data_IF_158786864830
#
_entry.id   IF_158786864830
#
_cell.length_a   1.000
_cell.length_b   1.000
_cell.length_c   1.000
_cell.angle_alpha   90.00
_cell.angle_beta   90.00
_cell.angle_gamma   90.00
#
_symmetry.space_group_name_H-M   'P 1'
#
loop_
_entity.id
_entity.type
_entity.pdbx_description
1 polymer ?
#
# COMPACT_ATOMS: atom_id res chain seq x y z
N UNK A 1 3.57 -5.08 19.97
CA UNK A 1 3.06 -5.96 19.49
C UNK A 1 1.34 -6.16 19.61
N UNK A 2 0.41 -5.59 19.07
CA UNK A 2 -0.89 -5.93 19.34
C UNK A 2 -1.20 -7.06 19.15
N UNK A 3 -2.13 -7.35 20.15
CA UNK A 3 -3.20 -8.84 19.98
C UNK A 3 -4.06 -8.63 18.69
N UNK A 4 -3.94 -10.20 18.26
CA UNK A 4 -4.72 -10.73 16.84
C UNK A 4 -6.13 -10.33 16.46
N UNK A 5 -6.88 -9.40 16.75
CA UNK A 5 -8.14 -9.48 16.91
C UNK A 5 -8.98 -8.05 16.22
N UNK A 6 -9.11 -8.70 14.96
CA UNK A 6 -10.26 -7.24 14.38
C UNK A 6 -9.03 -6.56 13.23
N UNK A 7 -8.44 -6.64 12.44
CA UNK A 7 -7.26 -6.96 11.10
C UNK A 7 -7.86 -7.49 9.69
N UNK A 8 -8.89 -7.23 9.08
CA UNK A 8 -9.04 -7.83 7.45
C UNK A 8 -8.65 -7.29 6.54
N UNK A 9 -8.30 -8.38 5.44
CA UNK A 9 -7.06 -7.75 4.17
C UNK A 9 -8.42 -7.92 3.07
N UNK A 10 -8.73 -6.63 2.17
CA UNK A 10 -8.95 -6.88 1.13
C UNK A 10 -8.33 -6.83 0.13
N UNK A 11 -7.84 -7.70 -0.31
CA UNK A 11 -7.31 -8.55 -1.49
C UNK A 11 -8.14 -8.30 -2.53
N UNK A 12 -8.50 -7.25 -3.36
CA UNK A 12 -8.77 -6.95 -4.95
C UNK A 12 -8.43 -7.21 -5.62
N UNK A 13 -8.69 -8.78 -6.01
CA UNK A 13 -7.39 -9.65 -7.02
C UNK A 13 -8.95 -9.80 -8.10
N UNK A 14 -8.93 -10.14 -9.38
CA UNK A 14 -9.86 -10.80 -10.27
C UNK A 14 -10.34 -12.01 -9.85
N UNK A 15 -11.67 -12.03 -9.37
CA UNK A 15 -12.13 -13.26 -8.77
C UNK A 15 -11.18 -14.61 -9.78
N UNK A 16 -11.53 -15.67 -8.78
CA UNK A 16 -10.70 -16.87 -9.44
C UNK A 16 -12.17 -17.48 -9.94
N UNK A 17 -13.20 -17.21 -10.61
CA UNK A 17 -14.65 -17.75 -11.36
C UNK A 17 -14.25 -17.45 -12.59
N UNK A 18 -14.06 -18.23 -13.48
CA UNK A 18 -14.33 -17.98 -14.83
C UNK A 18 -12.99 -17.61 -15.10
N UNK A 19 -12.68 -18.02 -16.33
CA UNK A 19 -11.40 -17.70 -17.19
C UNK A 19 -11.48 -16.24 -18.25
N UNK A 20 -12.63 -15.79 -17.94
CA UNK A 20 -12.75 -14.56 -18.65
C UNK A 20 -12.52 -13.43 -17.72
N UNK A 21 -12.37 -13.32 -16.60
CA UNK A 21 -11.68 -12.21 -15.62
C UNK A 21 -9.76 -11.49 -15.96
N UNK A 22 -9.35 -12.15 -16.34
CA UNK A 22 -8.06 -12.08 -16.47
C UNK A 22 -7.80 -11.26 -17.69
N UNK A 23 -8.52 -12.09 -18.70
CA UNK A 23 -8.36 -10.97 -20.34
C UNK A 23 -8.72 -9.72 -20.59
N UNK A 24 -9.55 -9.13 -19.37
CA UNK A 24 -10.06 -7.78 -19.48
C UNK A 24 -9.38 -6.97 -18.20
N UNK A 25 -8.22 -7.28 -17.52
CA UNK A 25 -7.36 -6.62 -16.97
C UNK A 25 -6.32 -6.24 -17.29
N UNK A 26 -5.75 -6.11 -18.71
CA UNK A 26 -4.63 -6.15 -19.30
C UNK A 26 -4.43 -6.12 -20.58
N UNK A 27 -3.47 -5.10 -21.21
CA UNK A 27 -3.20 -4.18 -22.76
C UNK A 27 -3.49 -5.21 -23.82
N UNK A 28 -4.73 -4.81 -24.40
CA UNK A 28 -5.23 -5.73 -25.84
C UNK A 28 -3.60 -5.71 -26.48
N UNK A 29 -2.78 -5.63 -26.61
CA UNK A 29 -1.63 -5.37 -27.29
C UNK A 29 -0.53 -6.53 -27.16
N UNK A 30 -0.84 -7.81 -25.98
CA UNK A 30 -0.20 -8.46 -25.82
C UNK A 30 1.00 -8.49 -24.94
N UNK A 31 1.47 -7.32 -24.51
CA UNK A 31 2.50 -6.85 -23.46
C UNK A 31 2.50 -7.01 -22.26
N UNK A 32 1.46 -8.28 -21.52
CA UNK A 32 1.05 -9.02 -20.35
C UNK A 32 0.86 -10.41 -20.61
N UNK A 33 1.35 -11.03 -19.53
CA UNK A 33 0.71 -12.27 -19.88
C UNK A 33 -0.04 -12.58 -18.70
N UNK A 34 -1.49 -12.58 -18.83
CA UNK A 34 -2.73 -13.22 -18.26
C UNK A 34 -2.28 -13.71 -16.97
N UNK A 35 -1.62 -15.41 -17.97
CA UNK A 35 -1.58 -16.42 -16.76
C UNK A 35 -0.37 -16.25 -15.35
N UNK A 36 0.47 -15.71 -15.99
CA UNK A 36 1.78 -14.98 -15.41
C UNK A 36 1.15 -14.16 -14.48
N UNK A 37 0.67 -13.25 -14.69
CA UNK A 37 0.40 -12.05 -13.74
C UNK A 37 -1.01 -13.04 -12.32
N UNK A 38 -1.50 -14.04 -12.81
CA UNK A 38 -2.65 -15.02 -11.98
C UNK A 38 -1.39 -15.45 -11.25
N UNK A 39 -0.30 -16.27 -11.70
CA UNK A 39 0.47 -16.41 -11.34
C UNK A 39 1.00 -15.52 -9.80
N UNK A 40 1.47 -14.35 -10.24
CA UNK A 40 2.19 -13.33 -9.37
C UNK A 40 1.59 -13.70 -8.13
N UNK A 41 0.17 -13.09 -8.29
CA UNK A 41 -1.49 -12.78 -7.46
C UNK A 41 -1.72 -13.82 -6.40
N UNK A 42 -1.36 -14.91 -6.94
CA UNK A 42 -1.57 -16.42 -6.41
C UNK A 42 -0.64 -16.43 -5.23
N UNK A 43 1.40 -16.55 -5.76
CA UNK A 43 2.01 -16.69 -4.61
C UNK A 43 1.87 -15.35 -3.95
N UNK A 44 1.41 -14.08 -4.24
CA UNK A 44 1.42 -12.88 -2.91
C UNK A 44 0.33 -13.36 -1.92
N UNK A 45 -1.27 -13.98 -2.57
CA UNK A 45 -2.03 -14.34 -1.57
C UNK A 45 -1.36 -15.69 -0.63
N UNK A 46 -0.57 -16.35 -1.20
CA UNK A 46 -0.18 -17.65 -0.47
C UNK A 46 0.23 -17.49 0.62
N UNK A 47 1.23 -16.30 0.37
CA UNK A 47 2.38 -15.70 1.67
C UNK A 47 1.56 -15.27 2.79
N UNK A 48 0.12 -14.64 2.58
CA UNK A 48 -0.05 -14.32 3.41
C UNK A 48 -1.25 -14.71 4.33
N UNK A 49 -0.59 -16.16 4.39
CA UNK A 49 -1.65 -17.41 5.54
C UNK A 49 -1.70 -16.35 6.84
N UNK A 50 -3.03 -17.12 7.17
CA UNK A 50 -3.73 -16.67 8.39
C UNK A 50 -4.53 -15.02 8.32
N UNK A 51 -5.09 -14.85 7.31
CA UNK A 51 -5.55 -13.28 6.94
C UNK A 51 -6.68 -14.37 5.94
N UNK A 52 -7.79 -13.15 6.42
CA UNK A 52 -9.10 -13.46 5.42
C UNK A 52 -9.03 -13.02 4.42
N UNK A 53 -9.07 -13.19 3.26
CA UNK A 53 -9.08 -12.37 2.14
C UNK A 53 -10.31 -12.38 1.08
N UNK A 54 -10.71 -10.85 0.93
CA UNK A 54 -11.74 -10.98 0.71
C UNK A 54 -11.57 -10.22 -0.90
N UNK A 55 -11.87 -10.64 -2.13
CA UNK A 55 -12.49 -10.41 -3.31
C UNK A 55 -13.27 -9.98 -4.06
N UNK A 56 -12.87 -8.51 -5.04
CA UNK A 56 -13.60 -8.38 -5.61
C UNK A 56 -13.65 -8.10 -6.95
N UNK A 57 -14.76 -8.28 -7.98
CA UNK A 57 -14.80 -8.49 -9.25
C UNK A 57 -14.85 -7.17 -9.77
N UNK A 58 -13.40 -7.20 -11.09
CA UNK A 58 -13.26 -5.86 -11.53
C UNK A 58 -12.41 -6.08 -12.71
N UNK A 59 -12.16 -4.72 -13.45
CA UNK A 59 -11.56 -4.70 -15.00
C UNK A 59 -10.62 -3.86 -15.26
N UNK A 60 -9.48 -3.74 -15.87
CA UNK A 60 -8.29 -3.33 -16.30
C UNK A 60 -7.41 -2.56 -14.94
N UNK A 61 -6.74 -1.90 -14.45
CA UNK A 61 -6.60 -1.49 -12.83
C UNK A 61 -7.13 -1.61 -11.52
N UNK A 62 -8.33 -2.11 -11.80
CA UNK A 62 -9.35 -2.84 -10.86
C UNK A 62 -8.76 -3.35 -9.92
N UNK A 63 -7.76 -4.17 -10.12
CA UNK A 63 -6.55 -5.52 -9.49
C UNK A 63 -5.85 -4.70 -8.58
N UNK A 64 -5.46 -2.65 -8.78
CA UNK A 64 -4.55 -1.80 -7.88
C UNK A 64 -5.71 -1.92 -6.59
N UNK A 65 -6.07 -3.12 -5.74
CA UNK A 65 -6.69 -2.09 -4.69
C UNK A 65 -6.62 -1.36 -3.53
N UNK A 66 -5.32 -1.29 -3.85
CA UNK A 66 -4.64 0.26 -2.56
C UNK A 66 -5.16 1.56 -2.97
N UNK A 67 -5.96 1.77 -4.03
CA UNK A 67 -5.39 3.42 -4.74
C UNK A 67 -7.09 3.93 -4.09
N UNK A 68 -8.18 3.06 -4.58
CA UNK A 68 -9.77 3.50 -4.67
C UNK A 68 -9.98 3.96 -3.20
N UNK A 69 -9.62 3.58 -2.27
CA UNK A 69 -9.53 3.41 -0.72
C UNK A 69 -8.41 4.01 0.37
N UNK A 70 -8.46 4.76 1.40
CA UNK A 70 -7.43 4.68 2.50
C UNK A 70 -8.30 4.18 3.78
N UNK A 71 -8.26 3.20 4.61
CA UNK A 71 -8.51 2.54 5.76
C UNK A 71 -7.96 3.81 6.76
N UNK A 72 -8.82 3.85 7.53
CA UNK A 72 -8.25 5.25 9.04
C UNK A 72 -8.31 3.76 10.33
N UNK A 73 -7.38 3.50 10.80
CA UNK A 73 -7.34 2.33 11.56
C UNK A 73 -7.81 3.26 13.02
N UNK A 74 -8.12 2.45 13.93
CA UNK A 74 -8.28 3.57 15.21
C UNK A 74 -7.16 2.72 16.03
N UNK A 75 -6.99 3.49 17.22
CA UNK A 75 -5.63 3.09 18.27
C UNK A 75 -6.17 2.36 19.54
N UNK A 76 -5.86 0.91 19.47
CA UNK A 76 -5.49 0.14 20.30
C UNK A 76 -7.61 -0.54 20.18
N UNK A 77 -7.85 -0.45 19.05
CA UNK A 77 -9.13 -0.75 18.70
C UNK A 77 -10.40 -0.48 19.66
N UNK A 78 -10.12 0.76 20.28
CA UNK A 78 -11.13 1.27 21.29
C UNK A 78 -11.98 2.20 19.99
N UNK A 79 -12.09 2.25 19.14
CA UNK A 79 -13.26 3.13 18.49
C UNK A 79 -13.64 2.45 16.98
N UNK A 80 -14.55 3.14 15.74
CA UNK A 80 -14.79 2.33 14.87
C UNK A 80 -13.49 2.91 13.65
N UNK A 81 -13.20 1.58 13.38
CA UNK A 81 -12.59 2.02 12.17
C UNK A 81 -13.29 2.50 10.89
N UNK A 82 -12.64 3.02 10.15
CA UNK A 82 -12.98 3.76 8.75
C UNK A 82 -12.88 3.67 7.78
N UNK A 83 -13.51 4.28 6.17
CA UNK A 83 -12.53 4.25 5.09
C UNK A 83 -12.62 5.34 4.22
N UNK A 84 -11.46 5.98 3.85
CA UNK A 84 -12.13 7.05 2.88
C UNK A 84 -12.09 6.28 1.22
N UNK A 85 -13.07 6.61 0.95
CA UNK A 85 -13.25 6.79 -0.25
C UNK A 85 -12.53 7.73 -1.26
N UNK A 86 -11.54 7.14 -2.20
CA UNK A 86 -10.62 7.73 -3.14
C UNK A 86 -10.89 9.10 -4.14
N UNK A 87 -10.34 9.96 -4.23
CA UNK A 87 -10.99 10.51 -6.03
C UNK A 87 -9.55 10.47 -6.48
N UNK A 88 -9.76 9.49 -7.68
CA UNK A 88 -8.92 9.01 -8.54
C UNK A 88 -8.55 10.49 -9.23
N UNK A 89 -6.84 10.81 -9.48
CA UNK A 89 -6.23 11.65 -9.45
C UNK A 89 -6.03 11.66 -11.37
N UNK A 90 -6.53 10.63 -11.94
CA UNK A 90 -6.81 10.43 -13.43
C UNK A 90 -7.84 10.33 -13.69
N UNK A 91 -8.21 10.73 -15.11
CA UNK A 91 -9.96 10.68 -15.45
C UNK A 91 -10.18 9.24 -15.41
N UNK A 92 -9.27 8.27 -16.30
CA UNK A 92 -9.63 6.66 -16.62
C UNK A 92 -9.95 5.92 -15.65
N UNK A 93 -9.56 6.16 -14.41
CA UNK A 93 -9.42 5.94 -13.37
C UNK A 93 -10.79 6.17 -12.86
N UNK A 94 -11.73 7.00 -13.09
CA UNK A 94 -12.39 7.61 -12.37
C UNK A 94 -14.36 7.01 -12.00
N UNK A 95 -14.39 6.56 -10.73
CA UNK A 95 -15.39 5.58 -11.10
C UNK A 95 -15.07 4.48 -9.94
N UNK A 96 -13.65 4.36 -10.33
CA UNK A 96 -13.18 3.04 -9.40
C UNK A 96 -13.20 2.78 -7.77
N UNK A 97 -13.35 4.02 -7.42
CA UNK A 97 -13.99 3.67 -5.92
C UNK A 97 -15.11 3.56 -5.81
N UNK A 98 -16.24 4.19 -6.37
CA UNK A 98 -18.12 3.90 -6.36
C UNK A 98 -18.00 2.48 -6.73
N UNK A 99 -17.32 1.74 -7.53
CA UNK A 99 -17.71 0.70 -8.27
C UNK A 99 -17.71 -0.56 -7.11
N UNK A 100 -16.30 -0.69 -5.77
CA UNK A 100 -16.62 -1.16 -5.09
C UNK A 100 -17.11 -0.95 -3.73
N UNK A 101 -18.33 0.02 -3.49
CA UNK A 101 -18.82 0.59 -2.34
C UNK A 101 -19.60 -0.53 -1.65
N UNK A 102 -19.70 -1.52 -2.57
CA UNK A 102 -20.78 -2.73 -2.43
C UNK A 102 -19.88 -3.66 -1.76
N UNK A 103 -18.90 -3.98 -1.61
CA UNK A 103 -17.68 -4.53 -0.60
C UNK A 103 -17.59 -3.87 0.43
N UNK A 104 -17.47 -2.76 0.71
CA UNK A 104 -16.81 -1.75 1.66
C UNK A 104 -18.14 -2.05 2.81
N UNK A 105 -19.47 -1.72 1.75
CA UNK A 105 -20.72 -2.09 3.10
C UNK A 105 -20.88 -3.23 3.58
N UNK A 106 -20.42 -3.95 3.03
CA UNK A 106 -19.75 -5.87 3.86
C UNK A 106 -19.38 -5.15 5.54
N UNK A 107 -18.36 -4.54 5.68
CA UNK A 107 -17.67 -4.30 6.93
C UNK A 107 -17.79 -3.09 7.47
N UNK A 108 -18.50 -1.88 6.46
CA UNK A 108 -18.47 -0.80 7.00
C UNK A 108 -20.08 -0.12 6.90
N UNK A 109 -20.71 0.78 8.25
CA UNK A 109 -21.59 1.97 8.21
C UNK A 109 -21.72 2.62 6.92
N UNK A 110 -22.50 3.25 6.54
CA UNK A 110 -22.54 4.64 5.72
C UNK A 110 -21.93 5.29 6.27
N UNK A 111 -22.18 5.85 7.99
CA UNK A 111 -20.77 6.58 8.33
C UNK A 111 -19.88 6.66 8.70
N UNK A 112 -19.12 5.16 8.17
CA UNK A 112 -18.07 4.92 8.61
C UNK A 112 -17.16 4.82 6.84
N UNK A 113 -18.28 5.49 5.90
CA UNK A 113 -17.73 5.39 4.49
C UNK A 113 -17.61 6.91 4.44
N UNK A 114 -16.31 7.18 4.40
CA UNK A 114 -16.01 9.22 4.37
C UNK A 114 -15.61 9.17 2.98
N UNK A 115 -16.35 10.45 1.97
CA UNK A 115 -15.37 10.35 0.69
C UNK A 115 -15.11 11.35 0.56
N UNK A 116 -13.80 11.60 -0.63
CA UNK A 116 -12.93 12.41 -0.42
C UNK A 116 -14.11 13.65 -1.03
N UNK A 117 -13.99 15.02 -0.33
CA UNK A 117 -14.34 15.71 -1.28
C UNK A 117 -14.11 16.52 -2.20
N UNK A 118 -15.08 17.45 -3.08
CA UNK A 118 -14.95 17.41 -4.19
C UNK A 118 -13.74 18.70 -4.22
N UNK A 119 -13.40 18.58 -4.95
CA UNK A 119 -11.53 19.05 -5.90
C UNK A 119 -10.23 18.96 -5.43
N UNK A 120 -10.78 17.47 -4.02
CA UNK A 120 -9.91 16.98 -3.51
C UNK A 120 -9.61 15.52 -4.25
N UNK A 121 -7.52 15.55 -4.52
CA UNK A 121 -7.26 14.25 -5.18
C UNK A 121 -6.90 13.40 -4.36
N UNK A 122 -6.83 11.64 -4.03
CA UNK A 122 -5.96 11.47 -3.28
C UNK A 122 -5.81 9.81 -3.90
N UNK A 123 -4.85 8.68 -3.79
CA UNK A 123 -5.07 7.64 -4.29
C UNK A 123 -3.79 6.69 -3.14
N UNK A 124 -4.50 5.85 -2.21
CA UNK A 124 -4.17 5.33 -1.41
C UNK A 124 -2.44 4.72 -1.66
N UNK A 125 -1.74 4.26 -2.68
CA UNK A 125 -0.85 4.32 -3.20
C UNK A 125 -0.01 5.22 -2.90
N UNK A 126 0.00 6.62 -1.74
CA UNK A 126 0.79 7.76 -1.69
C UNK A 126 0.43 7.49 0.21
N UNK A 127 0.32 6.50 0.24
CA UNK A 127 0.00 6.34 1.98
C UNK A 127 1.24 5.13 2.25
N UNK A 128 1.63 5.72 3.05
CA UNK A 128 2.63 4.15 4.81
C UNK A 128 1.84 4.16 5.27
N UNK A 129 1.37 3.38 6.45
CA UNK A 129 0.76 3.11 7.56
C UNK A 129 1.55 2.67 8.27
N UNK A 130 1.88 3.11 9.36
CA UNK A 130 2.93 2.24 10.49
C UNK A 130 2.57 2.19 11.97
N UNK A 131 2.36 1.46 13.33
CA UNK A 131 2.02 1.82 14.48
C UNK A 131 3.47 2.28 14.68
N UNK A 132 2.98 3.65 15.87
CA UNK A 132 4.19 4.53 16.56
C UNK A 132 4.05 3.83 18.36
N UNK A 133 5.08 3.20 18.19
CA UNK A 133 5.27 2.70 20.10
C UNK A 133 5.37 3.78 21.15
N UNK A 134 5.78 4.72 20.69
CA UNK A 134 5.66 5.75 21.27
C UNK A 134 4.29 6.74 21.80
N UNK A 135 3.54 7.25 20.79
CA UNK A 135 2.07 7.75 20.26
C UNK A 135 1.13 6.74 20.90
N UNK A 136 1.43 5.42 21.07
CA UNK A 136 0.60 4.56 20.53
C UNK A 136 -0.84 4.73 19.91
N UNK A 137 -0.70 4.67 18.88
CA UNK A 137 -1.21 5.35 17.36
C UNK A 137 -0.92 5.13 16.13
N UNK A 138 -1.49 4.54 14.96
CA UNK A 138 -1.20 4.76 13.43
C UNK A 138 -0.61 6.36 13.31
N UNK A 139 0.10 6.14 12.37
CA UNK A 139 1.21 7.05 11.82
C UNK A 139 0.81 7.25 10.12
N UNK A 140 0.39 8.05 9.76
CA UNK A 140 0.08 8.24 8.13
C UNK A 140 0.60 9.17 7.48
N UNK A 141 1.84 8.20 6.46
CA UNK A 141 2.76 9.11 6.09
C UNK A 141 2.48 8.97 4.79
N UNK A 142 1.73 10.70 3.61
CA UNK A 142 1.15 10.24 2.98
C UNK A 142 2.09 11.83 1.97
N UNK A 143 2.70 10.88 0.57
CA UNK A 143 3.50 11.65 -0.30
C UNK A 143 3.36 12.67 -0.53
N UNK A 144 4.26 13.89 -0.95
CA UNK A 144 3.85 14.68 -1.45
C UNK A 144 5.01 14.82 -2.83
N UNK A 145 4.55 14.41 -4.11
CA UNK A 145 5.14 15.05 -5.19
C UNK A 145 5.86 15.95 -5.18
N UNK A 146 7.31 16.63 -5.62
CA UNK A 146 7.98 17.48 -6.10
C UNK A 146 8.21 18.32 -6.86
N UNK A 147 7.30 17.02 -8.02
CA UNK A 147 7.67 18.30 -9.46
C UNK A 147 6.46 17.37 -10.64
N UNK A 148 5.36 16.94 -10.18
CA UNK A 148 4.23 16.53 -11.02
C UNK A 148 3.09 16.85 -10.58
N UNK A 149 2.35 16.97 -11.67
CA UNK A 149 0.43 16.38 -11.76
C UNK A 149 0.41 15.44 -10.46
N UNK A 150 0.68 15.74 -9.16
CA UNK A 150 0.58 14.41 -8.32
C UNK A 150 -0.96 13.51 -8.22
N UNK A 151 -0.60 12.22 -8.16
CA UNK A 151 -2.03 11.86 -7.92
C UNK A 151 -3.24 12.03 -6.61
N UNK A 152 -2.15 12.56 -5.64
CA UNK A 152 -2.69 13.13 -4.69
C UNK A 152 -2.00 15.01 -4.61
N UNK A 153 -3.09 15.42 -4.37
CA UNK A 153 -3.56 17.48 -4.19
C UNK A 153 -3.11 17.24 -2.53
N UNK A 154 -3.00 19.09 -2.54
CA UNK A 154 -3.14 19.70 -1.14
C UNK A 154 -4.31 19.13 -0.62
N UNK A 155 -5.43 19.46 -1.36
CA UNK A 155 -6.89 19.42 -1.04
C UNK A 155 -7.16 17.26 -0.50
N UNK A 156 -6.93 16.57 -1.03
CA UNK A 156 -6.98 15.70 -0.65
C UNK A 156 -6.10 15.29 0.85
N UNK A 157 -4.77 15.68 0.60
CA UNK A 157 -3.98 15.36 1.98
C UNK A 157 -4.76 16.26 3.29
N UNK A 158 -5.27 17.06 3.11
CA UNK A 158 -6.08 18.33 4.12
C UNK A 158 -6.97 17.26 4.41
N UNK A 159 -8.18 16.81 3.63
CA UNK A 159 -9.27 16.47 3.85
C UNK A 159 -8.48 14.81 4.27
N UNK A 160 -7.54 14.31 4.39
CA UNK A 160 -7.55 12.83 4.76
C UNK A 160 -6.59 12.89 6.15
N UNK A 161 -6.19 14.11 6.30
CA UNK A 161 -5.68 14.39 7.80
C UNK A 161 -6.59 14.86 8.44
N UNK A 162 -7.66 15.59 8.28
CA UNK A 162 -8.74 15.89 9.59
C UNK A 162 -9.37 14.72 9.93
N UNK A 163 -9.33 13.36 8.52
CA UNK A 163 -10.32 12.12 8.66
C UNK A 163 -9.34 11.06 10.04
N UNK A 164 -7.77 11.15 9.76
CA UNK A 164 -6.80 10.39 10.32
C UNK A 164 -6.75 11.43 11.39
N UNK A 165 -6.87 12.56 11.74
CA UNK A 165 -6.36 13.01 13.10
C UNK A 165 -7.69 13.00 14.54
N UNK A 166 -9.06 13.13 13.38
CA UNK A 166 -10.04 12.98 13.94
C UNK A 166 -10.52 11.58 14.48
N UNK A 167 -9.78 10.47 14.10
CA UNK A 167 -9.89 8.86 14.66
C UNK A 167 -8.69 8.89 15.82
N UNK A 168 -8.21 9.89 15.80
CA UNK A 168 -6.86 9.71 16.83
C UNK A 168 -5.65 9.24 16.67
N UNK A 169 -5.54 9.46 15.13
CA UNK A 169 -4.19 8.86 14.94
C UNK A 169 -3.22 10.66 14.10
N UNK A 170 -1.86 10.24 13.79
CA UNK A 170 -1.05 11.02 13.36
C UNK A 170 -1.42 11.04 12.09
N UNK A 171 -0.62 12.43 11.27
CA UNK A 171 -0.34 12.33 9.68
C UNK A 171 0.78 12.81 9.72
N UNK A 172 1.79 12.57 8.46
CA UNK A 172 2.86 13.60 8.35
C UNK A 172 3.04 13.50 7.08
N UNK A 173 3.70 14.44 6.11
CA UNK A 173 3.70 14.38 4.94
C UNK A 173 4.86 14.13 4.43
N UNK A 174 5.29 13.46 3.20
CA UNK A 174 6.27 13.22 2.86
C UNK A 174 7.00 13.25 1.83
N UNK A 175 8.13 14.38 1.50
CA UNK A 175 8.66 14.74 0.34
C UNK A 175 9.53 13.55 -0.58
N UNK A 176 8.75 13.57 -1.92
CA UNK A 176 9.48 12.19 -2.62
C UNK A 176 9.60 13.01 -4.27
N UNK A 177 10.59 12.51 -5.06
CA UNK A 177 11.19 12.50 -6.16
C UNK A 177 10.18 11.86 -7.60
N UNK A 178 8.99 12.48 -7.86
CA UNK A 178 7.79 11.72 -8.44
C UNK A 178 8.51 12.38 -10.04
N UNK A 179 8.85 11.38 -11.05
CA UNK A 179 9.73 12.21 -12.21
C UNK A 179 8.74 11.09 -13.00
N UNK A 180 7.60 11.50 -13.88
CA UNK A 180 6.79 10.38 -14.98
C UNK A 180 7.43 10.52 -15.96
N UNK A 181 8.39 10.94 -16.51
CA UNK A 181 9.02 11.36 -17.94
C UNK A 181 10.02 9.96 -18.15
N UNK A 182 10.66 9.54 -17.26
CA UNK A 182 11.65 9.14 -17.38
C UNK A 182 11.97 8.03 -15.99
N UNK A 183 11.51 7.40 -15.57
CA UNK A 183 11.49 6.52 -14.54
C UNK A 183 11.50 6.83 -12.94
N UNK A 184 10.84 7.73 -12.63
CA UNK A 184 10.05 8.15 -11.23
C UNK A 184 9.19 7.43 -10.92
N UNK A 185 9.02 8.03 -9.42
CA UNK A 185 8.03 6.94 -8.50
C UNK A 185 6.22 7.81 -8.93
N UNK A 186 5.69 6.97 -9.35
CA UNK A 186 4.18 7.26 -9.44
C UNK A 186 3.48 7.66 -8.09
N UNK A 187 3.77 6.86 -7.41
CA UNK A 187 3.44 6.87 -5.78
C UNK A 187 4.55 6.89 -4.64
N UNK A 188 4.29 7.10 -3.53
CA UNK A 188 5.25 7.29 -2.82
C UNK A 188 5.64 5.39 -2.04
N UNK A 189 4.35 4.96 -2.33
CA UNK A 189 4.88 2.90 -2.23
C UNK A 189 5.35 2.82 -2.91
N UNK A 190 5.53 3.02 -4.38
CA UNK A 190 6.49 2.96 -5.46
C UNK A 190 8.02 2.87 -4.74
N UNK A 191 8.36 4.03 -4.50
CA UNK A 191 9.80 4.17 -4.15
C UNK A 191 10.25 3.99 -2.48
N UNK A 192 9.07 3.70 -1.87
CA UNK A 192 9.45 3.54 -0.47
C UNK A 192 8.01 2.69 0.24
N UNK A 193 8.82 1.50 0.19
CA UNK A 193 8.11 0.22 1.26
C UNK A 193 8.07 0.17 2.69
N UNK A 194 7.41 -0.34 3.25
CA UNK A 194 7.17 -0.38 5.00
C UNK A 194 7.88 -1.37 4.87
N UNK A 195 8.89 -2.21 5.55
CA UNK A 195 9.35 -3.42 5.81
C UNK A 195 8.89 -3.91 7.71
N UNK A 196 8.47 -3.28 8.24
CA UNK A 196 8.23 -3.54 9.53
C UNK A 196 8.90 -3.27 10.86
N UNK A 197 8.98 -3.91 11.93
CA UNK A 197 10.17 -4.54 12.65
C UNK A 197 10.90 -5.40 12.38
N UNK A 198 12.35 -5.33 12.50
CA UNK A 198 13.61 -6.21 12.34
C UNK A 198 13.33 -7.44 13.72
N UNK A 199 14.18 -7.84 13.83
CA UNK A 199 14.21 -8.87 14.85
C UNK A 199 14.45 -8.82 16.52
N UNK A 200 15.16 -7.14 16.45
CA UNK A 200 15.50 -6.21 17.50
C UNK A 200 14.41 -5.32 17.73
N UNK A 201 12.84 -5.20 17.17
CA UNK A 201 12.13 -4.54 16.88
C UNK A 201 12.07 -3.36 16.42
N UNK A 202 13.44 -2.71 15.93
CA UNK A 202 13.38 -1.44 15.41
C UNK A 202 12.24 -1.30 13.96
N UNK A 203 11.82 -0.30 13.94
CA UNK A 203 11.03 -0.27 12.38
C UNK A 203 11.55 0.25 11.33
N UNK A 204 11.62 -0.38 10.18
CA UNK A 204 12.23 0.16 8.64
C UNK A 204 11.19 0.59 7.78
N UNK A 205 11.69 1.45 7.17
CA UNK A 205 10.81 0.91 5.57
C UNK A 205 12.34 1.53 4.80
N UNK A 206 12.04 0.76 3.28
CA UNK A 206 13.40 1.09 2.74
C UNK A 206 12.43 1.86 1.91
N UNK A 207 13.90 2.65 0.96
CA UNK A 207 13.26 3.71 -0.01
C UNK A 207 14.33 3.59 -1.21
N UNK A 208 13.96 3.75 -2.23
CA UNK A 208 14.64 4.03 -3.68
C UNK A 208 16.03 4.98 -3.26
N UNK A 209 17.19 5.61 -4.04
CA UNK A 209 18.28 6.26 -3.70
C UNK A 209 17.52 7.59 -4.04
N UNK A 210 17.86 8.23 -3.78
CA UNK A 210 17.34 9.93 -4.02
C UNK A 210 16.02 9.95 -4.37
N UNK A 211 15.05 8.92 -4.35
CA UNK A 211 13.36 8.93 -4.02
C UNK A 211 12.61 9.74 -2.75
N UNK A 212 13.46 9.64 -1.78
CA UNK A 212 13.11 10.39 -0.66
C UNK A 212 13.92 11.73 -0.66
N UNK A 213 13.17 13.05 -0.44
CA UNK A 213 13.98 14.04 -0.32
C UNK A 213 13.91 14.13 1.18
N UNK A 214 13.27 14.03 1.71
CA UNK A 214 13.69 14.06 3.65
C UNK A 214 12.97 13.22 4.06
N UNK A 215 13.54 12.30 4.99
CA UNK A 215 13.49 10.74 6.21
C UNK A 215 13.24 11.61 7.58
N UNK A 216 12.91 12.93 7.94
CA UNK A 216 13.07 13.28 9.13
C UNK A 216 11.48 13.02 9.74
N UNK A 217 10.36 12.71 8.37
CA UNK A 217 8.97 12.47 9.64
C UNK A 217 9.40 10.84 9.83
N UNK A 218 9.90 10.63 9.36
CA UNK A 218 10.06 8.62 9.63
C UNK A 218 10.33 8.87 10.91
N UNK A 219 11.68 9.14 11.17
CA UNK A 219 12.95 9.52 12.17
C UNK A 219 12.04 10.08 13.59
N UNK A 220 11.31 10.70 13.10
CA UNK A 220 10.37 11.58 14.28
C UNK A 220 9.52 10.38 14.89
N UNK A 221 9.75 9.05 14.13
CA UNK A 221 8.41 8.59 14.62
C UNK A 221 9.52 7.13 15.13
N UNK A 222 10.64 6.94 15.45
CA UNK A 222 11.86 5.79 15.43
C UNK A 222 11.59 5.41 14.52
N UNK A 223 11.44 5.28 13.06
CA UNK A 223 11.55 4.33 11.92
C UNK A 223 12.72 5.08 11.22
N UNK A 224 13.74 4.26 11.43
CA UNK A 224 14.73 4.23 10.46
C UNK A 224 14.37 3.66 8.34
N UNK A 225 15.01 4.89 7.95
CA UNK A 225 15.21 4.70 6.55
C UNK A 225 16.08 3.86 6.10
N UNK A 226 15.97 3.12 5.55
CA UNK A 226 17.12 1.69 4.58
C UNK A 226 17.12 1.97 3.31
N UNK A 227 18.28 2.15 2.51
CA UNK A 227 18.03 2.36 1.21
C UNK A 227 18.32 1.81 0.16
N UNK A 228 17.61 1.15 -0.68
CA UNK A 228 18.00 -0.12 -1.92
C UNK A 228 18.98 0.23 -2.34
N UNK A 229 20.05 -0.46 -3.23
CA UNK A 229 21.09 -0.27 -3.60
C UNK A 229 20.75 0.50 -4.85
N UNK A 230 22.03 1.25 -5.88
CA UNK A 230 21.89 1.74 -7.14
C UNK A 230 21.16 0.92 -8.21
N UNK A 231 20.12 1.02 -8.61
CA UNK A 231 19.86 -0.20 -10.07
C UNK A 231 18.66 -0.71 -9.56
N UNK A 232 18.29 -1.18 -8.11
CA UNK A 232 17.58 -1.65 -7.27
C UNK A 232 16.48 -0.94 -6.98
N UNK A 233 16.46 0.01 -7.04
CA UNK A 233 15.34 1.47 -6.40
C UNK A 233 14.19 0.57 -6.56
N UNK A 234 13.58 -0.19 -7.28
CA UNK A 234 12.24 -0.66 -7.18
C UNK A 234 12.14 -1.62 -6.42
N UNK A 235 13.06 -2.17 -6.23
CA UNK A 235 12.97 -3.19 -5.10
C UNK A 235 12.58 -2.95 -3.80
N UNK A 236 12.78 -1.92 -4.04
CA UNK A 236 12.41 -1.12 -2.34
C UNK A 236 10.90 -0.79 -1.86
N UNK A 237 9.61 -1.67 -3.27
CA UNK A 237 8.76 -1.98 -2.58
C UNK A 237 8.28 -3.26 -2.30
N UNK A 238 8.53 -3.35 -1.24
CA UNK A 238 8.31 -4.11 -0.05
C UNK A 238 7.14 -4.06 0.50
N UNK A 239 6.64 -5.33 0.89
CA UNK A 239 5.43 -5.13 1.72
C UNK A 239 5.00 -6.18 3.21
N UNK A 240 4.86 -5.58 4.09
CA UNK A 240 4.85 -6.73 5.29
C UNK A 240 3.31 -5.51 6.15
N UNK A 241 2.34 -7.07 6.20
CA UNK A 241 1.02 -6.99 6.83
C UNK A 241 1.44 -6.31 8.49
N UNK A 242 0.53 -5.32 8.73
CA UNK A 242 0.57 -5.28 10.27
C UNK A 242 -0.39 -6.15 11.13
N UNK A 243 0.31 -7.51 11.04
CA UNK A 243 -0.02 -8.56 11.68
C UNK A 243 1.14 -9.16 12.20
N UNK A 244 0.73 -9.86 13.72
CA UNK A 244 1.89 -10.09 13.90
C UNK A 244 2.35 -11.66 13.17
N UNK A 245 3.53 -12.18 12.70
CA UNK A 245 4.58 -12.94 12.06
C UNK A 245 3.99 -13.06 10.68
N UNK A 246 3.65 -11.80 10.37
CA UNK A 246 3.02 -11.32 8.86
C UNK A 246 4.70 -11.66 8.14
N UNK A 247 5.50 -12.13 7.20
CA UNK A 247 6.04 -12.30 6.02
C UNK A 247 6.33 -10.87 5.86
N UNK A 248 7.80 -10.38 5.91
CA UNK A 248 8.49 -9.22 4.54
C UNK A 248 8.37 -10.00 3.11
N UNK A 249 7.34 -9.02 2.75
CA UNK A 249 7.15 -9.15 1.06
C UNK A 249 8.16 -8.53 0.28
N UNK A 250 9.23 -9.35 -0.36
CA UNK A 250 9.92 -8.72 -1.54
C UNK A 250 9.94 -9.39 -2.65
N UNK A 251 10.36 -8.41 -3.63
CA UNK A 251 10.44 -8.68 -5.07
C UNK A 251 11.84 -9.74 -5.72
N UNK A 252 11.60 -10.93 -6.13
CA UNK A 252 12.66 -10.97 -7.03
C UNK A 252 13.33 -10.24 -7.94
N UNK A 253 14.98 -10.75 -8.21
CA UNK A 253 15.79 -9.93 -8.73
C UNK A 253 16.56 -8.77 -7.96
N UNK A 254 16.24 -8.38 -6.61
CA UNK A 254 17.17 -7.40 -5.86
C UNK A 254 17.77 -8.16 -5.10
N UNK A 255 18.52 -8.29 -5.17
CA UNK A 255 19.62 -9.56 -4.22
C UNK A 255 20.31 -8.14 -3.08
N UNK A 256 20.37 -7.27 -3.82
CA UNK A 256 20.75 -6.34 -2.82
C UNK A 256 20.20 -5.52 -2.41
N UNK A 257 18.82 -5.57 -2.20
CA UNK A 257 17.67 -5.09 -1.53
C UNK A 257 17.53 -6.18 -0.33
N UNK A 258 17.50 -7.53 -0.93
CA UNK A 258 17.67 -8.58 0.31
C UNK A 258 18.68 -8.37 1.25
N UNK A 259 19.96 -8.25 0.71
CA UNK A 259 20.94 -7.92 1.65
C UNK A 259 20.86 -7.07 2.68
N UNK A 260 20.67 -5.83 2.08
CA UNK A 260 19.95 -4.45 2.79
C UNK A 260 19.07 -4.67 4.19
N UNK A 261 18.55 -5.51 3.86
CA UNK A 261 17.09 -6.11 4.76
C UNK A 261 17.84 -7.15 5.90
N UNK A 262 19.31 -7.98 5.25
CA UNK A 262 19.68 -9.03 6.19
C UNK A 262 20.72 -8.45 7.00
N UNK A 263 21.54 -7.56 6.61
CA UNK A 263 22.30 -6.93 7.53
C UNK A 263 21.42 -5.82 8.24
N UNK A 264 20.66 -5.57 8.49
CA UNK A 264 19.53 -4.75 9.33
C UNK A 264 18.83 -5.74 9.86
N UNK A 265 19.17 -6.85 10.60
CA UNK A 265 18.62 -7.87 11.48
C UNK A 265 17.21 -8.15 10.99
N UNK A 266 17.56 -8.75 9.56
CA UNK A 266 15.90 -9.55 9.15
C UNK A 266 16.51 -11.29 8.90
N UNK A 267 17.14 -11.67 9.04
CA UNK A 267 17.51 -12.86 8.75
C UNK A 267 16.64 -13.88 9.70
N UNK A 268 15.97 -13.42 10.83
CA UNK A 268 14.87 -14.36 11.34
C UNK A 268 13.51 -14.01 11.25
N UNK A 269 13.51 -12.67 10.42
CA UNK A 269 12.19 -12.35 9.62
C UNK A 269 11.76 -13.11 8.35
N UNK A 270 10.38 -14.40 8.77
CA UNK A 270 9.58 -14.60 7.31
C UNK A 270 10.21 -14.13 6.22
N UNK A 271 10.41 -14.21 5.55
CA UNK A 271 10.10 -13.53 3.90
C UNK A 271 10.17 -14.60 2.88
N UNK A 272 9.04 -13.70 2.09
CA UNK A 272 8.59 -14.49 0.67
C UNK A 272 9.42 -13.53 -0.39
N UNK A 273 10.10 -14.17 -1.44
CA UNK A 273 10.70 -13.87 -2.34
C UNK A 273 9.78 -14.13 -3.61
N UNK A 274 9.20 -12.98 -4.14
CA UNK A 274 7.76 -13.10 -5.15
C UNK A 274 8.43 -12.58 -6.58
N UNK A 275 8.12 -13.36 -7.64
CA UNK A 275 8.40 -12.68 -8.64
C UNK A 275 6.97 -11.65 -9.21
N UNK A 276 7.07 -10.17 -9.23
CA UNK A 276 5.97 -9.21 -10.15
C UNK A 276 6.68 -8.70 -11.16
N UNK A 277 7.45 -9.63 -12.32
CA UNK A 277 7.81 -8.60 -13.64
C UNK A 277 6.78 -8.18 -14.61
N UNK A 278 5.13 -9.25 -14.48
CA UNK A 278 4.65 -8.43 -15.45
C UNK A 278 3.66 -7.75 -15.22
N UNK A 279 3.47 -7.76 -13.98
CA UNK A 279 2.54 -6.68 -13.00
C UNK A 279 3.44 -5.35 -12.88
N UNK A 280 4.76 -5.21 -13.21
CA UNK A 280 5.76 -4.10 -13.30
C UNK A 280 5.51 -3.77 -14.30
N UNK A 281 5.05 -3.93 -15.73
CA UNK A 281 4.98 -3.67 -17.21
C UNK A 281 3.88 -2.65 -16.80
N UNK A 282 2.99 -2.53 -16.28
CA UNK A 282 1.32 -1.85 -16.08
C UNK A 282 1.77 -0.80 -14.45
N UNK A 283 3.01 -0.56 -14.47
CA UNK A 283 3.77 -0.09 -13.48
C UNK A 283 2.72 -0.49 -11.56
N UNK A 284 2.21 -1.33 -11.69
CA UNK A 284 2.04 -2.23 -10.27
C UNK A 284 2.85 -3.13 -10.10
N UNK A 285 3.10 -3.22 -8.53
CA UNK A 285 3.62 -3.40 -7.96
C UNK A 285 3.11 -4.37 -6.02
N UNK A 286 4.33 -5.04 -5.40
CA UNK A 286 3.34 -5.80 -4.42
C UNK A 286 2.43 -5.23 -3.39
N UNK A 287 2.53 -3.54 -3.27
CA UNK A 287 1.87 -2.74 -2.51
C UNK A 287 0.37 -2.87 -2.85
N UNK A 288 0.40 -2.23 -4.27
CA UNK A 288 -0.62 -1.70 -4.89
C UNK A 288 -1.55 -2.75 -4.80
N UNK A 289 -1.46 -4.27 -5.14
CA UNK A 289 -2.44 -5.59 -4.94
C UNK A 289 -3.21 -5.42 -3.84
N UNK A 290 -3.33 -4.84 -2.76
CA UNK A 290 -4.14 -4.89 -1.66
C UNK A 290 -4.08 -3.86 -0.69
N UNK A 291 -5.82 -3.97 -0.31
CA UNK A 291 -5.86 -2.69 0.68
C UNK A 291 -5.94 -3.67 2.42
N UNK A 292 -5.17 -3.07 3.14
CA UNK A 292 -5.51 -4.15 4.53
C UNK A 292 -6.83 -2.71 5.30
N UNK A 293 -7.67 -3.47 6.12
CA UNK A 293 -9.00 -3.16 6.67
C UNK A 293 -8.18 -3.64 7.56
N UNK A 294 -8.85 -2.54 8.89
CA UNK A 294 -9.52 -2.51 10.03
C UNK A 294 -10.68 -3.01 10.34
N UNK A 295 -11.62 -3.93 10.12
CA UNK A 295 -12.96 -4.00 11.01
C UNK A 295 -13.32 -4.01 12.61
N UNK A 296 -14.31 -3.42 12.45
CA UNK A 296 -15.28 -4.12 14.14
C UNK A 296 -15.23 -5.42 13.87
N UNK A 297 -14.88 -5.93 15.67
CA UNK A 297 -15.29 -7.32 15.15
C UNK A 297 -17.10 -7.35 15.87
#
# INVERSE_FOLDING_TARGET
MQRKTDLRILAVGPTTRGDQTWERCFNPDGSVCPERVRSQFVGLYTSLSGVELVMHEGAGDAVFAQDPWTPIYTPNGTGRPRVMLNRMGVASRSGEAEARLGTLRRFFREDEILRMPEGAMHEGGDVIIAWSNEHHCWVYFVGRPCKSKGRTNQAGRDALRVAVEANGNRFEEVDFNACSASGGALHLSTCCGFAGPNSDGVLHVIAGQNQLLDTSPFEAHGIKVLWAPRGEEWGSNVLRLPIQDAPLNVQSGYDGVVRVLMDNGYDNVPMSILNWDEVRKIDGSLTCALCVLQVAG
#
